data_IF_144075280721
#
_entry.id   IF_144075280721
#
_cell.length_a   1.000
_cell.length_b   1.000
_cell.length_c   1.000
_cell.angle_alpha   90.00
_cell.angle_beta   90.00
_cell.angle_gamma   90.00
#
_symmetry.space_group_name_H-M   'P 1'
#
loop_
_entity.id
_entity.type
_entity.pdbx_description
1 polymer ?
#
# COMPACT_ATOMS: atom_id res chain seq x y z
N UNK A 1 19.64 9.25 3.62
CA UNK A 1 20.26 9.77 2.51
C UNK A 1 19.17 9.25 1.61
N UNK A 2 18.86 9.79 0.28
CA UNK A 2 18.16 8.83 -0.37
C UNK A 2 18.77 7.57 -1.55
N UNK A 3 18.25 6.57 -1.49
CA UNK A 3 18.43 5.71 -1.98
C UNK A 3 17.49 4.79 -2.97
N UNK A 4 17.78 4.29 -3.89
CA UNK A 4 16.69 3.18 -4.66
C UNK A 4 16.52 2.17 -4.44
N UNK A 5 15.55 1.44 -4.14
CA UNK A 5 15.45 0.04 -3.17
C UNK A 5 15.69 -0.98 -4.47
N UNK A 6 16.07 -1.64 -4.53
CA UNK A 6 17.05 -2.85 -5.36
C UNK A 6 15.74 -4.01 -6.26
N UNK A 7 14.65 -3.60 -5.36
CA UNK A 7 13.67 -4.71 -5.75
C UNK A 7 12.68 -4.20 -7.08
N UNK A 8 12.27 -2.79 -6.02
CA UNK A 8 10.87 -2.17 -6.97
C UNK A 8 11.43 -0.81 -7.53
N UNK A 9 12.60 -0.72 -7.26
CA UNK A 9 13.32 1.14 -7.92
C UNK A 9 12.73 2.22 -7.44
N UNK A 10 12.11 2.52 -6.42
CA UNK A 10 11.94 3.33 -5.45
C UNK A 10 12.97 3.94 -4.52
N UNK A 11 12.75 5.56 -4.85
CA UNK A 11 13.40 5.93 -3.97
C UNK A 11 12.72 6.20 -2.21
N UNK A 12 13.52 5.83 -1.58
CA UNK A 12 13.36 6.46 -0.44
C UNK A 12 14.19 6.53 1.01
N UNK A 13 13.76 6.72 2.31
CA UNK A 13 14.91 7.63 3.01
C UNK A 13 15.51 6.47 3.76
N UNK A 14 16.79 6.14 3.42
CA UNK A 14 17.41 5.33 3.77
C UNK A 14 17.97 5.89 5.79
N UNK A 15 17.67 4.72 6.44
CA UNK A 15 17.66 5.10 7.71
C UNK A 15 19.44 4.54 8.30
N UNK A 16 20.07 3.82 7.32
CA UNK A 16 21.04 3.17 7.50
C UNK A 16 22.00 3.24 6.08
N UNK A 17 23.15 3.22 6.28
CA UNK A 17 24.18 2.89 4.97
C UNK A 17 23.90 1.51 4.50
N UNK A 18 23.51 0.50 4.83
CA UNK A 18 23.64 -0.98 4.59
C UNK A 18 21.93 -0.83 4.40
N UNK A 19 20.79 0.01 3.92
CA UNK A 19 19.78 -0.22 3.81
C UNK A 19 19.61 -0.39 2.17
N UNK A 20 18.96 -1.34 1.72
CA UNK A 20 19.01 -1.69 0.43
C UNK A 20 17.57 -1.95 -0.27
N UNK A 21 16.34 -1.76 0.27
CA UNK A 21 14.86 -2.02 0.43
C UNK A 21 14.36 -1.10 1.09
N UNK A 22 13.59 -0.45 0.40
CA UNK A 22 12.59 0.51 0.57
C UNK A 22 11.68 0.58 2.22
N UNK A 23 11.35 -1.21 1.76
CA UNK A 23 10.10 -1.47 2.77
C UNK A 23 10.05 -3.07 3.12
N UNK A 24 9.61 -3.64 4.09
CA UNK A 24 9.79 -4.95 4.66
C UNK A 24 9.10 -5.93 2.89
N UNK A 25 8.40 -5.79 2.57
CA UNK A 25 7.66 -5.78 1.45
C UNK A 25 8.84 -6.27 0.02
N UNK A 26 9.56 -5.36 0.37
CA UNK A 26 10.85 -5.32 -0.66
C UNK A 26 12.15 -6.34 -0.06
N UNK A 27 12.08 -6.27 0.57
CA UNK A 27 13.00 -7.05 1.33
C UNK A 27 12.79 -8.54 1.54
N UNK A 28 11.24 -8.74 1.92
CA UNK A 28 10.69 -10.17 1.53
C UNK A 28 10.53 -11.01 0.06
N UNK A 29 10.43 -9.87 -0.85
CA UNK A 29 10.40 -10.37 -2.13
C UNK A 29 11.49 -10.56 -2.70
N UNK A 30 12.93 -9.59 -2.31
CA UNK A 30 14.22 -9.99 -2.75
C UNK A 30 14.10 -11.70 -2.16
N UNK A 31 13.75 -11.97 -0.69
CA UNK A 31 14.55 -13.19 -0.33
C UNK A 31 13.60 -14.52 -0.87
N UNK A 32 12.35 -14.40 -1.41
CA UNK A 32 11.36 -15.23 -2.23
C UNK A 32 11.85 -15.51 -3.56
N UNK A 33 12.66 -14.69 -4.17
CA UNK A 33 13.27 -14.96 -5.16
C UNK A 33 12.31 -14.33 -6.33
N UNK A 34 10.67 -13.79 -5.86
CA UNK A 34 9.52 -13.01 -6.24
C UNK A 34 10.47 -11.95 -7.21
N UNK A 35 10.20 -11.68 -8.19
CA UNK A 35 9.88 -10.38 -8.84
C UNK A 35 9.33 -9.08 -8.89
N UNK A 36 9.37 -7.76 -8.72
CA UNK A 36 8.21 -6.74 -8.64
C UNK A 36 7.74 -6.73 -9.58
N UNK A 37 6.44 -6.88 -10.15
CA UNK A 37 5.59 -6.90 -10.81
C UNK A 37 4.72 -5.81 -10.99
N UNK A 38 5.15 -4.92 -10.58
CA UNK A 38 4.39 -3.12 -10.46
C UNK A 38 5.22 -2.39 -11.61
N UNK A 39 4.35 -1.59 -12.17
CA UNK A 39 5.18 -0.14 -12.59
C UNK A 39 5.19 1.12 -11.18
N UNK A 40 6.30 1.02 -11.63
CA UNK A 40 6.12 2.98 -10.74
C UNK A 40 6.20 3.53 -12.33
N UNK A 41 4.78 4.28 -11.79
CA UNK A 41 4.10 5.32 -12.75
C UNK A 41 4.17 6.52 -11.87
N UNK A 42 4.52 7.53 -12.56
CA UNK A 42 5.00 8.92 -11.99
C UNK A 42 3.76 9.37 -11.84
N UNK A 43 2.97 9.95 -10.76
CA UNK A 43 1.68 10.74 -10.72
C UNK A 43 1.81 11.55 -12.05
N UNK A 44 0.08 11.62 -12.39
CA UNK A 44 -0.23 12.01 -13.65
C UNK A 44 -0.09 13.23 -13.77
N UNK A 45 0.84 14.25 -14.37
CA UNK A 45 1.33 15.61 -14.32
C UNK A 45 0.19 16.57 -14.07
N UNK A 46 -1.20 16.37 -14.15
CA UNK A 46 -2.28 17.04 -13.55
C UNK A 46 -3.20 16.88 -12.36
N UNK A 47 -2.04 15.77 -11.86
CA UNK A 47 -2.58 15.30 -10.30
C UNK A 47 -2.38 16.85 -9.49
N UNK A 48 -3.29 17.13 -8.69
CA UNK A 48 -3.13 18.37 -7.81
C UNK A 48 -3.61 17.73 -6.36
N UNK A 49 -2.38 17.35 -5.69
CA UNK A 49 -3.13 17.06 -4.47
C UNK A 49 -1.64 17.54 -3.66
N UNK A 50 -1.66 17.71 -2.39
CA UNK A 50 -1.04 17.97 -1.35
C UNK A 50 -0.51 16.57 -0.74
N UNK A 51 0.37 16.35 -0.51
CA UNK A 51 0.80 15.45 0.73
C UNK A 51 0.07 15.31 1.74
N UNK A 52 -0.28 16.30 2.44
CA UNK A 52 -1.86 16.06 3.38
C UNK A 52 -2.41 15.44 3.24
N UNK A 53 -3.27 15.54 1.73
CA UNK A 53 -4.41 15.23 1.55
C UNK A 53 -4.71 13.95 0.95
N UNK A 54 -2.94 13.57 0.34
CA UNK A 54 -2.79 11.86 0.13
C UNK A 54 -2.87 11.39 1.67
N UNK A 55 -2.43 11.59 2.25
CA UNK A 55 -1.77 11.27 3.84
C UNK A 55 -3.73 11.15 4.34
N UNK A 56 -4.11 11.75 4.33
CA UNK A 56 -6.02 12.22 5.42
C UNK A 56 -6.65 11.25 4.27
N UNK A 57 -6.83 10.64 2.90
CA UNK A 57 -7.30 9.59 2.00
C UNK A 57 -7.05 7.89 2.08
N UNK A 58 -5.65 8.27 2.72
CA UNK A 58 -5.25 6.81 2.77
C UNK A 58 -5.52 6.49 4.56
N UNK A 59 -5.59 7.59 5.29
CA UNK A 59 -6.34 7.47 6.44
C UNK A 59 -8.12 6.81 6.56
N UNK A 60 -8.34 8.03 5.67
CA UNK A 60 -9.84 7.25 5.49
C UNK A 60 -10.38 6.28 4.78
N UNK A 61 -9.15 5.93 3.44
CA UNK A 61 -9.06 4.40 3.24
C UNK A 61 -9.42 3.40 3.75
N UNK A 62 -8.35 3.44 5.18
CA UNK A 62 -8.14 2.34 6.19
C UNK A 62 -9.56 2.34 7.24
N UNK A 63 -10.16 3.46 7.58
CA UNK A 63 -11.71 3.09 8.18
C UNK A 63 -12.39 2.65 7.52
N UNK A 64 -12.89 3.24 6.48
CA UNK A 64 -14.15 2.34 4.84
C UNK A 64 -13.71 0.98 4.97
N UNK A 65 -12.55 0.66 4.64
CA UNK A 65 -11.99 -0.78 4.92
C UNK A 65 -12.65 -1.27 5.84
N UNK A 66 -12.57 -0.84 7.15
CA UNK A 66 -12.42 -1.58 8.80
C UNK A 66 -14.02 -1.55 8.18
N UNK A 67 -14.77 -0.50 8.08
CA UNK A 67 -16.34 -0.64 8.44
C UNK A 67 -17.02 -1.17 7.18
N UNK A 68 -16.53 -1.59 6.27
CA UNK A 68 -16.93 -2.58 5.32
C UNK A 68 -16.94 -4.16 5.72
N UNK A 69 -15.80 -4.29 6.22
CA UNK A 69 -15.48 -5.91 6.99
C UNK A 69 -17.02 -5.72 7.75
N UNK A 70 -16.79 -4.46 8.83
CA UNK A 70 -18.15 -4.78 9.97
C UNK A 70 -19.52 -4.95 9.08
N UNK A 71 -19.48 -4.08 7.83
CA UNK A 71 -20.61 -4.43 7.47
C UNK A 71 -21.23 -5.64 7.08
N UNK A 72 -19.95 -6.22 6.37
CA UNK A 72 -20.47 -8.12 5.26
C UNK A 72 -20.59 -9.01 6.72
N UNK A 73 -19.95 -8.41 7.99
CA UNK A 73 -20.64 -9.25 8.83
C UNK A 73 -22.27 -9.00 9.38
N UNK A 74 -22.62 -7.90 9.27
CA UNK A 74 -24.13 -7.35 9.53
C UNK A 74 -24.96 -7.59 8.91
N UNK A 75 -24.87 -7.78 7.38
CA UNK A 75 -25.74 -8.04 6.64
C UNK A 75 -25.81 -9.26 5.71
N UNK A 76 -26.28 -9.64 4.87
CA UNK A 76 -26.21 -10.83 3.99
C UNK A 76 -26.05 -9.89 2.25
N UNK A 77 -26.41 -8.41 2.41
CA UNK A 77 -26.20 -7.86 1.00
C UNK A 77 -24.96 -8.27 0.23
N UNK A 78 -25.54 -8.89 -1.14
CA UNK A 78 -24.21 -9.02 -2.35
C UNK A 78 -23.74 -8.11 -2.42
N UNK A 79 -23.55 -6.54 -2.55
CA UNK A 79 -22.48 -5.92 -2.34
C UNK A 79 -22.06 -5.96 -1.54
N UNK A 80 -22.46 -6.19 0.17
CA UNK A 80 -21.20 -5.84 0.88
C UNK A 80 -20.72 -7.15 1.61
N UNK A 81 -20.88 -8.55 0.69
CA UNK A 81 -19.82 -9.92 0.50
C UNK A 81 -19.11 -9.11 -0.34
N UNK A 82 -18.96 -8.96 -1.57
CA UNK A 82 -18.06 -7.93 -2.29
C UNK A 82 -17.12 -6.91 -2.16
N UNK A 83 -17.96 -5.81 -1.21
CA UNK A 83 -16.93 -4.90 -0.53
C UNK A 83 -15.99 -5.72 0.43
N UNK A 84 -16.38 -6.61 1.20
CA UNK A 84 -15.52 -7.30 2.43
C UNK A 84 -14.34 -7.87 1.42
N UNK A 85 -14.16 -8.12 0.20
CA UNK A 85 -12.76 -8.85 -0.74
C UNK A 85 -12.01 -7.60 -0.93
N UNK A 86 -12.48 -6.61 -1.18
CA UNK A 86 -11.84 -5.42 -1.48
C UNK A 86 -11.48 -4.79 -0.12
N UNK A 87 -11.89 -4.55 0.71
CA UNK A 87 -11.53 -4.32 2.08
C UNK A 87 -9.99 -4.84 2.39
N UNK A 88 -10.57 -6.51 2.60
CA UNK A 88 -8.94 -7.44 2.67
C UNK A 88 -7.97 -6.90 2.01
N UNK A 89 -7.56 -6.71 0.85
CA UNK A 89 -7.18 -6.34 -0.26
C UNK A 89 -6.60 -5.21 0.16
N UNK A 90 -7.52 -4.09 0.33
CA UNK A 90 -6.90 -3.15 0.53
C UNK A 90 -5.76 -2.46 1.95
N UNK A 91 -6.33 -3.66 3.00
CA UNK A 91 -6.06 -4.45 4.36
C UNK A 91 -4.43 -4.84 4.07
N UNK A 92 -4.36 -5.47 3.41
CA UNK A 92 -3.05 -6.65 3.28
C UNK A 92 -2.22 -5.46 2.14
N UNK A 93 -2.46 -4.54 1.39
CA UNK A 93 -1.57 -3.85 0.62
C UNK A 93 -1.36 -2.55 1.71
N UNK A 94 -2.33 -1.87 2.63
CA UNK A 94 -1.41 -1.33 3.20
C UNK A 94 -0.19 -1.98 4.51
N UNK A 95 -0.27 -2.74 5.08
CA UNK A 95 0.24 -3.93 5.82
C UNK A 95 1.42 -3.96 5.26
N UNK A 96 1.34 -4.20 3.76
CA UNK A 96 2.56 -4.50 3.07
C UNK A 96 3.73 -3.25 2.92
N UNK A 97 2.75 -2.55 3.29
CA UNK A 97 3.56 -1.26 3.26
C UNK A 97 4.68 -0.73 5.02
N UNK A 98 3.68 -1.41 5.52
CA UNK A 98 3.85 -0.63 7.24
C UNK A 98 3.24 -0.27 7.48
N UNK A 99 1.92 0.54 7.10
CA UNK A 99 0.76 1.14 7.50
C UNK A 99 -0.50 0.18 8.42
#
# INVERSE_FOLDING_TARGET
MIKHCEVCGREFTAQRKTAKYCSNKCRLMSQRGVPYIGELQPPAATAIMTAAEVQSTVQQAHIVASDLSRASMMTYSPLCLKLRRVAKKLEDALRGEGL
#
